data_IF_708062650535
#
_entry.id   IF_708062650535
#
_cell.length_a   1.000
_cell.length_b   1.000
_cell.length_c   1.000
_cell.angle_alpha   90.00
_cell.angle_beta   90.00
_cell.angle_gamma   90.00
#
_symmetry.space_group_name_H-M   'P 1'
#
loop_
_entity.id
_entity.type
_entity.pdbx_description
1 polymer ?
#
# COMPACT_ATOMS: atom_id res chain seq x y z
N UNK A 1 -4.64 8.95 14.46
CA UNK A 1 -5.42 9.21 13.97
C UNK A 1 -5.38 10.17 12.40
N UNK A 2 -5.04 9.99 11.95
CA UNK A 2 -4.83 10.75 10.26
C UNK A 2 -5.58 11.36 9.58
N UNK A 3 -5.38 12.06 8.98
CA UNK A 3 -6.29 13.05 8.24
C UNK A 3 -5.86 12.61 6.34
N UNK A 4 -6.93 11.76 6.04
CA UNK A 4 -6.66 11.12 4.69
C UNK A 4 -6.78 12.82 3.81
N UNK A 5 -5.85 12.87 2.55
CA UNK A 5 -5.66 13.70 1.16
C UNK A 5 -6.20 13.04 0.44
N UNK A 6 -5.46 13.99 -0.53
CA UNK A 6 -5.66 13.14 -2.34
C UNK A 6 -5.53 11.79 -2.50
N UNK A 7 -6.01 11.31 -3.70
CA UNK A 7 -5.92 9.93 -3.93
C UNK A 7 -4.46 10.05 -5.09
N UNK A 8 -3.42 9.36 -4.56
CA UNK A 8 -2.31 8.97 -5.12
C UNK A 8 -2.34 8.47 -6.49
N UNK A 9 -3.05 6.96 -5.65
CA UNK A 9 -3.33 5.77 -7.03
C UNK A 9 -4.64 5.01 -6.55
N UNK A 10 -4.98 4.86 -7.96
CA UNK A 10 -6.15 4.08 -7.81
C UNK A 10 -6.37 2.38 -7.95
N UNK A 11 -6.65 1.99 -7.30
CA UNK A 11 -6.45 0.30 -6.89
C UNK A 11 -8.56 -0.18 -7.13
N UNK A 12 -7.99 -1.86 -7.74
CA UNK A 12 -9.67 -2.55 -7.55
C UNK A 12 -10.25 -2.38 -6.44
N UNK A 13 -9.15 -2.77 -5.72
CA UNK A 13 -9.90 -3.45 -4.27
C UNK A 13 -9.25 -2.46 -2.89
N UNK A 14 -8.05 -1.60 -3.31
CA UNK A 14 -7.33 -0.61 -2.55
C UNK A 14 -6.87 0.55 -3.37
N UNK A 15 -7.28 1.81 -2.42
CA UNK A 15 -6.56 3.21 -3.18
C UNK A 15 -5.66 3.80 -1.76
N UNK A 16 -4.57 4.45 -2.86
CA UNK A 16 -3.21 5.22 -1.90
C UNK A 16 -3.76 6.38 -1.90
N UNK A 17 -4.12 7.13 -0.37
CA UNK A 17 -4.05 8.33 -0.55
C UNK A 17 -2.82 9.29 -0.07
N UNK A 18 -2.36 10.59 0.20
CA UNK A 18 -2.15 11.02 0.83
C UNK A 18 -2.42 10.92 2.34
N UNK A 19 -1.26 11.37 3.18
CA UNK A 19 -1.55 11.67 4.30
C UNK A 19 -1.34 13.04 4.58
N UNK A 20 -2.17 14.09 5.14
CA UNK A 20 -1.95 15.84 4.98
C UNK A 20 -1.57 15.77 6.55
N UNK A 21 -0.28 16.70 5.84
CA UNK A 21 0.51 17.57 6.48
C UNK A 21 2.21 16.28 6.90
N UNK A 22 2.17 15.41 6.24
CA UNK A 22 3.55 14.27 5.97
C UNK A 22 3.31 13.46 4.36
N UNK A 23 3.90 14.47 3.22
CA UNK A 23 4.09 14.31 2.29
C UNK A 23 5.33 12.99 2.19
N UNK A 24 6.05 12.77 2.88
CA UNK A 24 6.55 11.68 3.15
C UNK A 24 5.78 10.21 3.49
N UNK A 25 4.72 10.25 3.73
CA UNK A 25 3.32 9.10 3.76
C UNK A 25 2.50 9.14 3.18
N UNK A 26 2.20 7.86 2.68
CA UNK A 26 0.73 7.78 2.12
C UNK A 26 0.14 6.23 2.90
N UNK A 27 -1.27 6.39 2.29
CA UNK A 27 -1.85 5.34 3.58
C UNK A 27 -2.74 4.80 2.38
N UNK A 28 -2.44 3.49 2.91
CA UNK A 28 -3.84 2.45 1.99
C UNK A 28 -4.69 2.25 2.92
N UNK A 29 -5.88 2.36 1.81
CA UNK A 29 -7.09 2.18 2.42
C UNK A 29 -8.09 1.43 1.93
N UNK A 30 -9.15 0.08 1.74
CA UNK A 30 -9.83 -0.50 1.34
C UNK A 30 -10.39 0.18 0.23
N UNK A 31 -11.33 0.01 -0.84
CA UNK A 31 -12.18 0.51 -1.21
C UNK A 31 -13.30 0.14 -1.31
N UNK A 32 -14.37 1.63 -1.34
CA UNK A 32 -15.84 0.80 -0.55
C UNK A 32 -16.34 0.03 -1.98
N UNK A 33 -16.45 -0.57 -2.35
CA UNK A 33 -17.27 -1.51 -3.41
C UNK A 33 -18.65 -0.41 -3.96
N UNK A 34 -18.70 -0.29 -4.90
CA UNK A 34 -20.53 0.16 -5.27
C UNK A 34 -21.68 -1.07 -4.79
N UNK A 35 -22.13 -0.55 -4.60
CA UNK A 35 -23.60 -1.56 -4.07
C UNK A 35 -23.62 -2.53 -4.90
N UNK A 36 -23.73 -3.58 -3.98
CA UNK A 36 -24.48 -5.25 -4.20
C UNK A 36 -25.25 -5.24 -3.45
N UNK A 37 -26.16 -5.66 -4.36
CA UNK A 37 -27.79 -6.36 -3.24
C UNK A 37 -28.56 -4.98 -2.57
N UNK A 38 -28.49 -3.90 -2.96
CA UNK A 38 -29.12 -2.69 -2.31
C UNK A 38 -28.73 -2.42 -1.08
N UNK A 39 -27.23 -2.28 -0.31
CA UNK A 39 -26.47 -2.08 0.28
C UNK A 39 -24.75 -1.72 0.11
N UNK A 40 -24.14 -0.93 0.86
CA UNK A 40 -22.99 -0.52 0.75
C UNK A 40 -22.14 -1.58 1.45
N UNK A 41 -21.35 -3.07 1.00
CA UNK A 41 -20.72 -3.73 1.71
C UNK A 41 -19.79 -3.08 2.12
N UNK A 42 -19.21 -3.49 3.91
CA UNK A 42 -18.07 -3.45 4.43
C UNK A 42 -16.98 -4.07 3.38
N UNK A 43 -16.25 -3.15 3.23
CA UNK A 43 -14.87 -3.61 2.56
C UNK A 43 -13.94 -5.18 2.23
N UNK A 44 -13.79 -4.94 3.91
CA UNK A 44 -13.20 -6.49 4.45
C UNK A 44 -13.96 -7.76 4.17
N UNK A 45 -15.57 -7.54 3.91
CA UNK A 45 -16.58 -8.82 3.82
C UNK A 45 -16.30 -8.88 2.33
N UNK A 46 -15.81 -7.84 1.52
CA UNK A 46 -15.76 -8.14 0.10
C UNK A 46 -14.83 -8.76 0.01
N UNK A 47 -13.52 -8.88 0.21
CA UNK A 47 -11.99 -9.45 0.27
C UNK A 47 -12.25 -10.64 1.13
N UNK A 48 -12.43 -10.70 2.38
CA UNK A 48 -12.80 -11.84 2.69
C UNK A 48 -13.86 -12.84 1.56
N UNK A 49 -14.79 -12.33 1.29
CA UNK A 49 -15.19 -13.45 0.61
C UNK A 49 -14.30 -14.40 -0.83
N UNK A 50 -13.56 -13.21 -1.01
CA UNK A 50 -12.73 -13.48 -2.50
C UNK A 50 -11.54 -14.62 -2.47
N UNK A 51 -10.90 -14.09 -1.26
CA UNK A 51 -9.34 -14.51 -0.48
C UNK A 51 -9.37 -15.17 0.57
N UNK A 52 -10.52 -15.03 0.91
CA UNK A 52 -10.84 -15.71 2.89
C UNK A 52 -9.77 -15.03 3.72
N UNK A 53 -9.86 -13.90 3.69
CA UNK A 53 -9.16 -13.05 4.66
C UNK A 53 -9.88 -12.01 5.23
N UNK A 54 -10.18 -12.31 6.56
CA UNK A 54 -11.01 -11.32 7.43
C UNK A 54 -10.58 -10.25 7.45
N UNK A 55 -9.50 -9.67 7.61
CA UNK A 55 -8.93 -8.12 7.56
C UNK A 55 -7.75 -8.08 6.65
N UNK A 56 -8.33 -7.39 5.91
CA UNK A 56 -6.91 -7.36 4.91
C UNK A 56 -5.42 -6.56 4.63
N UNK A 57 -5.86 -5.30 5.43
CA UNK A 57 -4.96 -4.45 6.07
C UNK A 57 -3.74 -4.79 7.09
N UNK A 58 -5.04 -5.90 8.09
CA UNK A 58 -3.78 -6.72 9.15
C UNK A 58 -2.48 -7.98 8.44
N UNK A 59 -3.61 -8.37 7.30
CA UNK A 59 -2.67 -9.67 6.92
C UNK A 59 -1.25 -8.94 6.19
N UNK A 60 -1.91 -7.86 5.24
CA UNK A 60 -0.83 -7.32 4.70
C UNK A 60 0.35 -6.94 5.48
N UNK A 61 -0.12 -6.25 6.82
CA UNK A 61 1.19 -5.63 8.09
C UNK A 61 1.72 -7.07 8.17
N UNK A 62 1.21 -8.19 8.66
CA UNK A 62 1.34 -9.22 9.32
C UNK A 62 2.40 -9.87 8.25
N UNK A 63 2.33 -9.92 6.57
CA UNK A 63 3.31 -10.11 5.62
C UNK A 63 4.34 -9.52 5.52
N UNK A 64 4.30 -8.42 5.82
CA UNK A 64 5.74 -7.51 6.02
C UNK A 64 6.43 -7.45 7.11
N UNK A 65 5.62 -7.43 8.21
CA UNK A 65 6.70 -8.22 9.54
C UNK A 65 6.92 -9.38 9.01
N UNK A 66 6.97 -10.58 8.11
CA UNK A 66 7.22 -11.94 8.14
C UNK A 66 8.56 -11.58 7.30
N UNK A 67 8.26 -10.72 6.08
CA UNK A 67 8.75 -10.35 5.32
C UNK A 67 10.78 -9.81 5.92
N UNK A 68 9.98 -8.99 6.72
CA UNK A 68 11.65 -8.13 6.56
C UNK A 68 11.82 -8.65 7.85
N UNK A 69 11.63 -9.48 8.86
CA UNK A 69 11.78 -10.31 10.13
C UNK A 69 12.95 -11.03 9.21
N UNK A 70 12.80 -11.89 7.82
CA UNK A 70 13.82 -12.68 7.39
C UNK A 70 14.48 -11.97 5.99
N UNK A 71 14.17 -10.95 5.58
CA UNK A 71 15.18 -9.70 4.68
C UNK A 71 16.55 -9.86 5.29
N UNK A 72 17.55 -10.20 4.44
CA UNK A 72 18.59 -9.44 4.96
C UNK A 72 19.04 -7.98 4.76
N UNK A 73 19.81 -7.32 5.99
CA UNK A 73 19.54 -6.25 6.16
C UNK A 73 19.96 -4.83 5.33
N UNK A 74 21.27 -5.69 4.40
CA UNK A 74 21.34 -4.75 3.01
C UNK A 74 20.52 -4.80 1.94
N UNK A 75 19.15 -5.33 2.03
CA UNK A 75 18.11 -5.84 1.34
C UNK A 75 16.94 -4.68 1.41
N UNK A 76 16.75 -4.83 3.33
CA UNK A 76 15.77 -4.19 3.56
C UNK A 76 15.48 -2.17 2.81
N UNK A 77 16.78 -2.04 2.40
CA UNK A 77 16.54 -0.16 2.35
C UNK A 77 15.35 -0.35 0.33
N UNK A 78 15.50 -1.52 -0.29
CA UNK A 78 14.69 -1.82 -1.49
C UNK A 78 13.43 -2.12 -0.96
N UNK A 79 12.32 -1.99 0.05
CA UNK A 79 11.32 -2.38 0.19
C UNK A 79 10.67 -1.09 0.57
N UNK A 80 9.51 -0.78 0.55
CA UNK A 80 8.93 -0.16 0.99
C UNK A 80 8.43 -0.19 2.59
N UNK A 81 8.70 0.91 3.28
CA UNK A 81 8.44 1.07 4.64
C UNK A 81 7.33 1.08 5.34
N UNK A 82 6.61 0.45 5.88
CA UNK A 82 5.27 0.42 6.35
C UNK A 82 5.78 0.70 7.88
N UNK A 83 4.36 1.52 8.47
CA UNK A 83 4.70 1.92 9.64
C UNK A 83 3.88 1.49 10.40
N UNK A 84 2.06 0.60 10.42
CA UNK A 84 1.57 -0.09 10.86
C UNK A 84 -0.01 0.38 10.32
N UNK A 85 -0.66 -0.08 11.07
CA UNK A 85 -2.01 0.56 10.68
C UNK A 85 -2.93 1.15 11.46
N UNK A 86 -3.46 2.70 11.28
CA UNK A 86 -4.29 3.76 12.04
C UNK A 86 -5.00 3.62 11.68
N UNK A 87 -6.76 4.55 12.45
CA UNK A 87 -7.80 4.58 12.18
C UNK A 87 -7.70 5.93 11.73
N UNK A 88 -8.43 6.36 10.70
CA UNK A 88 -8.60 8.19 9.89
C UNK A 88 -9.49 8.67 10.11
N UNK A 89 -9.63 10.05 10.37
CA UNK A 89 -10.60 11.22 10.90
C UNK A 89 -12.33 10.48 10.20
N UNK A 90 -12.09 9.96 9.20
CA UNK A 90 -13.25 9.65 8.69
C UNK A 90 -14.04 8.27 8.93
N UNK A 91 -13.18 7.52 9.93
CA UNK A 91 -13.56 6.38 10.20
C UNK A 91 -12.89 5.29 9.71
N UNK A 92 -12.37 5.22 8.38
CA UNK A 92 -11.56 3.49 7.86
C UNK A 92 -10.15 3.47 8.26
N UNK A 93 -10.07 2.23 8.37
CA UNK A 93 -9.26 1.90 8.84
C UNK A 93 -7.71 1.94 7.87
N UNK A 94 -6.39 2.22 7.85
CA UNK A 94 -5.75 2.76 6.75
C UNK A 94 -3.98 2.04 7.11
N UNK A 95 -3.37 1.39 6.70
CA UNK A 95 -2.14 1.07 6.52
C UNK A 95 -1.05 2.53 6.04
N UNK A 96 -0.33 2.27 6.69
CA UNK A 96 0.91 3.56 6.54
C UNK A 96 1.65 3.27 5.91
N UNK A 97 2.33 4.01 4.73
CA UNK A 97 3.70 3.63 4.69
C UNK A 97 4.43 4.75 4.07
N UNK A 98 5.81 4.48 3.75
CA UNK A 98 6.56 5.63 2.56
C UNK A 98 6.01 5.95 1.37
N UNK A 99 5.96 7.28 0.85
CA UNK A 99 5.86 7.71 -0.46
C UNK A 99 6.68 7.12 -1.11
N UNK A 100 6.83 6.34 -2.19
CA UNK A 100 7.46 5.64 -3.13
C UNK A 100 7.87 6.75 -4.12
N UNK A 101 8.89 7.50 -4.79
CA UNK A 101 9.36 8.09 -5.41
C UNK A 101 9.87 7.66 -6.63
N UNK A 102 10.32 8.27 -7.99
CA UNK A 102 11.16 7.90 -8.76
C UNK A 102 12.42 9.13 -8.85
N UNK A 103 12.98 8.49 -9.34
CA UNK A 103 14.71 8.92 -9.84
C UNK A 103 14.55 11.02 -9.87
N UNK A 104 13.43 11.62 -10.51
CA UNK A 104 12.92 12.93 -10.37
C UNK A 104 12.00 13.78 -8.90
N UNK A 105 12.18 12.54 -7.84
CA UNK A 105 10.98 12.79 -6.92
C UNK A 105 9.20 12.79 -6.90
N UNK A 106 9.16 12.30 -8.14
CA UNK A 106 8.06 12.71 -8.19
C UNK A 106 7.15 11.23 -7.84
N UNK A 107 5.94 10.98 -7.44
CA UNK A 107 5.52 9.48 -7.09
C UNK A 107 5.68 8.63 -8.48
N UNK A 108 5.75 7.20 -8.00
CA UNK A 108 6.54 6.29 -8.77
C UNK A 108 5.74 5.83 -9.67
N UNK A 109 5.57 5.46 -11.10
CA UNK A 109 4.10 5.08 -11.76
C UNK A 109 4.47 3.36 -11.20
N UNK A 110 3.31 2.81 -11.68
CA UNK A 110 3.62 1.37 -11.58
C UNK A 110 4.33 1.31 -12.84
N UNK A 111 4.69 -0.45 -12.92
CA UNK A 111 5.99 -0.98 -13.69
C UNK A 111 4.78 -1.24 -15.13
N UNK A 112 3.68 -1.47 -15.07
CA UNK A 112 3.09 -1.34 -16.21
C UNK A 112 3.33 0.28 -16.95
N UNK A 113 3.08 1.29 -16.11
CA UNK A 113 3.35 2.55 -17.04
C UNK A 113 4.82 2.92 -16.98
N UNK A 114 5.58 2.20 -16.46
CA UNK A 114 7.11 2.55 -16.72
C UNK A 114 7.59 2.01 -17.36
N UNK A 115 7.50 3.06 -18.88
CA UNK A 115 8.57 2.86 -19.73
C UNK A 115 9.81 3.32 -19.87
N UNK A 116 10.49 3.59 -18.84
CA UNK A 116 11.81 3.95 -18.36
C UNK A 116 12.79 2.48 -18.40
N UNK A 117 13.90 2.31 -19.17
CA UNK A 117 14.68 1.65 -18.60
C UNK A 117 14.91 1.61 -17.29
N UNK A 118 15.18 0.05 -16.86
CA UNK A 118 15.77 -0.25 -15.25
C UNK A 118 16.92 -0.64 -15.47
N UNK A 119 17.49 0.26 -14.12
CA UNK A 119 19.32 0.35 -14.12
C UNK A 119 19.28 -0.86 -14.03
N UNK A 120 20.21 -1.68 -14.65
CA UNK A 120 21.13 -3.35 -14.66
C UNK A 120 21.27 -3.55 -12.71
N UNK A 121 21.40 -2.74 -11.90
CA UNK A 121 21.44 -3.08 -10.44
C UNK A 121 20.10 -3.83 -10.24
N UNK A 122 18.64 -2.91 -10.60
CA UNK A 122 17.48 -3.70 -10.15
C UNK A 122 17.58 -5.24 -10.10
N UNK A 123 17.82 -5.52 -11.69
CA UNK A 123 17.82 -6.95 -11.58
C UNK A 123 18.83 -7.62 -10.86
N UNK A 124 20.10 -7.66 -10.32
CA UNK A 124 20.95 -8.16 -9.49
C UNK A 124 20.49 -7.88 -7.94
N UNK A 125 19.98 -6.81 -7.63
CA UNK A 125 19.00 -7.11 -6.38
C UNK A 125 17.61 -7.77 -6.24
N UNK A 126 16.96 -7.83 -7.19
CA UNK A 126 15.72 -8.33 -7.39
C UNK A 126 16.03 -9.81 -7.34
N UNK A 127 17.02 -10.59 -7.87
CA UNK A 127 17.32 -12.40 -7.86
C UNK A 127 18.40 -12.52 -5.96
N UNK A 128 18.46 -11.37 -5.45
CA UNK A 128 18.83 -11.75 -4.01
C UNK A 128 17.55 -11.71 -3.04
N UNK A 129 16.33 -11.33 -3.80
CA UNK A 129 15.31 -10.85 -2.58
C UNK A 129 14.51 -12.44 -2.54
#
# INVERSE_FOLDING_TARGET
MIQLGEMLVKGGWCQILAVQGRPDLCAKVLVPKRRFKGGKPEPDRIVSAKYGITDFLEYEWANYLKIMGKCPEDLKRHFVTMHGIENSQDGRKALIMDVVKDDRGEIAPNLVRNARPLDPRFHEILERI
#
